data_IF_999486186198
#
_entry.id   IF_999486186198
#
_cell.length_a   1.000
_cell.length_b   1.000
_cell.length_c   1.000
_cell.angle_alpha   90.00
_cell.angle_beta   90.00
_cell.angle_gamma   90.00
#
_symmetry.space_group_name_H-M   'P 1'
#
loop_
_entity.id
_entity.type
_entity.pdbx_description
1 polymer ?
#
# COMPACT_ATOMS: atom_id res chain seq x y z
N UNK A 1 -3.35 0.74 -14.55
CA UNK A 1 -3.71 -0.18 -15.48
C UNK A 1 -2.02 -1.12 -15.48
N UNK A 2 -1.03 -0.70 -15.72
CA UNK A 2 0.38 -1.39 -15.46
C UNK A 2 0.32 -2.18 -14.50
N UNK A 3 -0.29 -2.04 -13.46
CA UNK A 3 -0.32 -3.10 -12.34
C UNK A 3 -1.05 -4.55 -12.53
N UNK A 4 -2.05 -4.36 -13.31
CA UNK A 4 -2.81 -5.26 -14.01
C UNK A 4 -2.72 -5.90 -14.60
N UNK A 5 -2.12 -5.36 -15.61
CA UNK A 5 -0.94 -6.39 -16.64
C UNK A 5 0.01 -7.11 -16.38
N UNK A 6 0.99 -6.46 -15.73
CA UNK A 6 1.41 -7.91 -15.13
C UNK A 6 0.67 -8.69 -14.13
N UNK A 7 -0.06 -8.33 -12.91
CA UNK A 7 -0.69 -9.59 -12.75
C UNK A 7 -1.60 -10.72 -13.78
N UNK A 8 -1.79 -10.39 -15.08
CA UNK A 8 -2.02 -11.11 -16.05
C UNK A 8 -0.91 -11.87 -16.00
N UNK A 9 0.14 -11.47 -16.49
CA UNK A 9 1.47 -12.37 -17.36
C UNK A 9 1.88 -13.15 -16.01
N UNK A 10 2.01 -12.53 -14.84
CA UNK A 10 2.10 -13.33 -13.94
C UNK A 10 1.40 -15.12 -13.38
N UNK A 11 -0.07 -14.56 -13.97
CA UNK A 11 -0.53 -15.64 -13.49
C UNK A 11 -1.03 -16.47 -14.61
N UNK A 12 -0.46 -16.04 -15.72
CA UNK A 12 -0.07 -17.28 -17.10
C UNK A 12 0.80 -17.62 -16.92
N UNK A 13 1.95 -17.90 -16.04
CA UNK A 13 3.55 -18.32 -15.44
C UNK A 13 4.58 -17.63 -16.63
N UNK A 14 4.52 -16.60 -16.90
CA UNK A 14 5.06 -16.10 -18.29
C UNK A 14 6.10 -14.49 -17.29
N UNK A 15 6.70 -14.95 -16.62
CA UNK A 15 7.47 -13.67 -15.36
C UNK A 15 8.56 -13.39 -16.46
N UNK A 16 9.20 -13.75 -17.24
CA UNK A 16 10.03 -13.06 -17.70
C UNK A 16 9.46 -11.66 -18.51
N UNK A 17 8.56 -12.31 -19.62
CA UNK A 17 7.49 -11.43 -20.29
C UNK A 17 7.16 -10.25 -19.33
N UNK A 18 6.88 -10.10 -17.95
CA UNK A 18 6.14 -9.60 -17.25
C UNK A 18 7.85 -8.38 -16.82
N UNK A 19 8.47 -9.03 -16.79
CA UNK A 19 9.68 -8.36 -16.47
C UNK A 19 10.44 -6.93 -17.37
N UNK A 20 10.41 -7.87 -18.49
CA UNK A 20 10.83 -6.96 -19.50
C UNK A 20 9.60 -6.21 -20.34
N UNK A 21 8.21 -6.21 -19.57
CA UNK A 21 7.28 -5.19 -19.84
C UNK A 21 7.33 -3.73 -18.97
N UNK A 22 7.87 -4.80 -17.69
CA UNK A 22 8.44 -3.51 -16.46
C UNK A 22 9.30 -2.43 -17.03
N UNK A 23 10.10 -3.37 -17.17
CA UNK A 23 11.26 -2.62 -17.81
C UNK A 23 11.24 -1.37 -18.99
N UNK A 24 10.40 -1.79 -19.86
CA UNK A 24 9.85 -0.70 -20.92
C UNK A 24 9.04 0.31 -20.10
N UNK A 25 8.17 0.16 -19.78
CA UNK A 25 7.18 0.89 -18.43
C UNK A 25 8.12 1.77 -17.75
N UNK A 26 9.54 1.67 -17.13
CA UNK A 26 9.94 2.42 -16.26
C UNK A 26 10.57 3.65 -17.13
N UNK A 27 10.92 3.81 -18.54
CA UNK A 27 11.25 4.80 -19.10
C UNK A 27 9.67 5.66 -19.80
N UNK A 28 8.89 5.50 -19.69
CA UNK A 28 7.31 5.94 -20.35
C UNK A 28 6.93 7.19 -19.81
N UNK A 29 6.34 8.21 -20.67
CA UNK A 29 6.46 9.57 -20.31
C UNK A 29 6.02 10.07 -19.06
N UNK A 30 5.16 9.36 -18.44
CA UNK A 30 3.89 9.81 -17.83
C UNK A 30 5.13 9.01 -15.96
N UNK A 31 5.43 10.49 -15.02
CA UNK A 31 6.24 9.75 -13.99
C UNK A 31 5.29 8.80 -12.54
N UNK A 32 4.14 8.65 -13.04
CA UNK A 32 3.51 7.91 -11.81
C UNK A 32 3.57 6.19 -12.36
N UNK A 33 3.67 6.29 -13.74
CA UNK A 33 3.64 4.99 -14.13
C UNK A 33 5.24 4.53 -14.20
N UNK A 34 6.36 5.11 -14.29
CA UNK A 34 7.41 5.18 -14.19
C UNK A 34 7.54 4.34 -12.44
N UNK A 35 7.17 5.15 -11.56
CA UNK A 35 7.52 4.42 -10.12
C UNK A 35 6.71 3.25 -9.72
N UNK A 36 5.66 3.18 -10.08
CA UNK A 36 5.06 2.52 -10.11
C UNK A 36 5.51 1.11 -10.55
N UNK A 37 6.14 1.33 -12.19
CA UNK A 37 6.36 -0.07 -13.05
C UNK A 37 8.48 -0.36 -11.81
N UNK A 38 9.01 0.92 -11.32
CA UNK A 38 10.21 0.46 -10.79
C UNK A 38 10.11 -0.40 -9.92
N UNK A 39 8.91 0.33 -8.55
CA UNK A 39 8.41 -0.99 -7.27
C UNK A 39 8.41 -2.16 -7.64
N UNK A 40 7.25 -2.26 -8.92
CA UNK A 40 6.55 -4.02 -9.52
C UNK A 40 8.35 -4.75 -10.02
N UNK A 41 8.90 -4.11 -10.61
CA UNK A 41 9.96 -4.31 -11.25
C UNK A 41 11.46 -4.87 -9.55
N UNK A 42 10.88 -3.95 -8.57
CA UNK A 42 12.02 -4.86 -7.31
C UNK A 42 11.14 -5.85 -6.75
N UNK A 43 9.85 -5.95 -6.88
CA UNK A 43 9.43 -7.10 -6.45
C UNK A 43 9.57 -8.54 -7.26
N UNK A 44 9.53 -8.59 -8.05
CA UNK A 44 9.74 -9.32 -9.40
C UNK A 44 11.04 -9.91 -9.25
N UNK A 45 12.23 -9.07 -9.07
CA UNK A 45 13.68 -9.30 -9.44
C UNK A 45 14.04 -9.65 -7.56
N UNK A 46 13.47 -9.47 -6.90
CA UNK A 46 13.81 -9.92 -5.56
C UNK A 46 14.57 -11.33 -5.39
N UNK A 47 15.54 -11.88 -4.82
CA UNK A 47 15.70 -13.01 -4.48
C UNK A 47 14.75 -13.89 -3.35
N UNK A 48 14.64 -15.25 -3.79
CA UNK A 48 14.00 -15.87 -2.84
C UNK A 48 15.24 -15.80 -1.22
N UNK A 49 13.73 -15.58 0.28
CA UNK A 49 14.43 -15.69 1.15
C UNK A 49 14.91 -16.97 1.50
N UNK A 50 15.55 -17.19 1.56
CA UNK A 50 16.31 -18.67 2.40
C UNK A 50 15.57 -18.87 3.75
N UNK A 51 14.67 -19.41 4.10
CA UNK A 51 14.52 -20.15 5.20
C UNK A 51 15.08 -21.04 6.12
N UNK A 52 15.66 -20.76 6.75
CA UNK A 52 16.50 -21.94 7.42
C UNK A 52 15.17 -23.29 8.05
N UNK A 53 15.96 -24.44 8.15
CA UNK A 53 14.83 -25.42 8.43
C UNK A 53 14.52 -25.34 10.03
N UNK A 54 15.12 -24.56 10.98
CA UNK A 54 15.35 -24.52 12.29
C UNK A 54 13.46 -23.33 12.51
N UNK A 55 13.26 -22.81 11.72
CA UNK A 55 12.10 -21.65 11.53
C UNK A 55 11.13 -22.32 11.04
N UNK A 56 10.72 -23.54 10.49
CA UNK A 56 10.26 -24.00 9.65
C UNK A 56 9.67 -24.88 10.16
N UNK A 57 8.52 -25.35 11.32
CA UNK A 57 7.53 -25.67 11.94
C UNK A 57 6.85 -26.65 10.45
N UNK A 58 6.90 -28.16 10.57
CA UNK A 58 6.04 -28.84 9.18
C UNK A 58 5.02 -28.78 9.84
N UNK A 59 3.76 -28.26 9.22
CA UNK A 59 2.50 -28.73 9.46
C UNK A 59 2.21 -30.25 9.56
N UNK A 60 1.62 -30.68 10.26
CA UNK A 60 1.24 -32.59 9.78
C UNK A 60 0.06 -32.49 9.35
N UNK A 61 0.29 -33.62 8.47
CA UNK A 61 -1.36 -34.00 7.64
C UNK A 61 -2.03 -34.42 9.10
N UNK A 62 -3.53 -33.69 8.15
CA UNK A 62 -4.74 -33.38 8.92
C UNK A 62 -5.72 -34.58 8.48
N UNK A 63 -5.20 -35.11 6.55
CA UNK A 63 -6.36 -36.54 6.58
C UNK A 63 -6.48 -37.99 7.36
N UNK A 64 -5.79 -38.01 8.04
CA UNK A 64 -5.91 -39.03 9.08
C UNK A 64 -6.69 -38.46 10.13
N UNK A 65 -7.07 -37.46 10.45
CA UNK A 65 -7.76 -37.29 11.31
C UNK A 65 -9.53 -37.73 11.39
N UNK A 66 -9.83 -38.37 11.33
CA UNK A 66 -11.35 -39.32 11.90
C UNK A 66 -12.22 -38.13 12.71
N UNK A 67 -13.26 -38.21 12.35
CA UNK A 67 -14.10 -37.16 13.23
C UNK A 67 -13.95 -37.03 14.79
N UNK A 68 -13.59 -35.78 15.17
CA UNK A 68 -12.98 -35.48 16.26
C UNK A 68 -14.37 -35.92 17.58
N UNK A 69 -13.73 -36.93 18.02
CA UNK A 69 -14.48 -37.66 19.52
C UNK A 69 -15.09 -35.81 20.11
N UNK A 70 -16.46 -36.26 20.60
CA UNK A 70 -16.78 -34.92 21.35
C UNK A 70 -16.30 -34.55 22.46
N UNK A 71 -15.17 -35.62 23.01
CA UNK A 71 -13.78 -35.38 23.99
C UNK A 71 -12.53 -34.78 23.54
N UNK A 72 -12.80 -34.49 22.19
CA UNK A 72 -11.15 -33.39 21.86
C UNK A 72 -11.66 -32.56 20.97
N UNK A 73 -12.74 -32.11 21.27
CA UNK A 73 -13.51 -30.71 21.60
C UNK A 73 -12.99 -30.01 22.77
N UNK A 74 -11.95 -30.00 22.80
CA UNK A 74 -11.01 -29.35 24.27
C UNK A 74 -11.06 -27.79 23.39
N UNK A 75 -11.87 -26.74 23.56
CA UNK A 75 -11.88 -25.55 22.50
C UNK A 75 -13.44 -24.56 22.49
N UNK A 76 -14.58 -25.44 22.87
CA UNK A 76 -15.77 -24.86 22.93
C UNK A 76 -16.63 -24.64 24.16
N UNK A 77 -15.99 -24.31 25.69
CA UNK A 77 -16.90 -23.71 26.69
C UNK A 77 -15.63 -23.11 27.18
N UNK A 78 -15.97 -21.39 27.52
CA UNK A 78 -15.66 -20.31 28.36
C UNK A 78 -14.01 -19.90 27.87
N UNK A 79 -13.82 -19.70 26.50
CA UNK A 79 -12.50 -18.77 26.87
C UNK A 79 -13.41 -17.61 27.55
N UNK A 80 -13.03 -17.66 28.87
CA UNK A 80 -13.22 -16.03 29.48
C UNK A 80 -12.02 -15.60 28.95
N UNK A 81 -12.29 -14.08 28.00
CA UNK A 81 -11.79 -13.28 27.13
C UNK A 81 -10.42 -12.82 27.99
N UNK A 82 -9.33 -13.39 27.98
CA UNK A 82 -8.27 -13.49 27.94
C UNK A 82 -8.04 -11.88 27.23
N UNK A 83 -8.01 -10.77 28.36
CA UNK A 83 -7.60 -9.66 27.97
C UNK A 83 -6.05 -9.69 27.15
N UNK A 84 -5.90 -9.68 25.51
CA UNK A 84 -4.52 -9.50 25.44
C UNK A 84 -4.73 -8.01 26.13
N UNK A 85 -3.36 -8.16 26.39
CA UNK A 85 -2.54 -6.67 26.94
C UNK A 85 -2.64 -5.98 25.23
N UNK A 86 -3.40 -5.16 25.42
CA UNK A 86 -3.38 -4.07 23.80
C UNK A 86 -2.23 -3.56 23.62
N UNK A 87 -1.58 -3.68 22.24
CA UNK A 87 -0.08 -3.33 22.47
C UNK A 87 0.06 -1.86 22.38
N UNK A 88 0.61 -1.50 23.24
CA UNK A 88 1.04 0.34 23.74
C UNK A 88 1.01 1.02 22.55
N UNK A 89 0.10 1.49 22.26
CA UNK A 89 0.07 2.30 20.87
C UNK A 89 1.45 3.16 21.22
N UNK A 90 2.41 2.99 20.47
CA UNK A 90 2.75 4.59 20.83
C UNK A 90 2.99 5.30 20.82
N UNK A 91 3.23 6.44 21.82
CA UNK A 91 2.66 7.18 22.09
C UNK A 91 3.23 8.51 21.21
N UNK A 92 2.70 8.80 20.23
CA UNK A 92 3.03 9.24 19.31
C UNK A 92 3.59 11.07 20.00
N UNK A 93 4.79 11.01 19.81
CA UNK A 93 4.53 13.10 20.22
C UNK A 93 4.37 13.45 19.48
N UNK A 94 3.66 14.75 20.21
CA UNK A 94 3.05 15.52 19.31
C UNK A 94 4.22 15.77 18.52
N UNK A 95 3.24 15.89 16.90
CA UNK A 95 4.57 16.62 15.79
C UNK A 95 4.25 18.00 16.30
N UNK A 96 5.35 18.64 16.08
CA UNK A 96 5.51 19.77 16.35
C UNK A 96 4.74 20.41 14.99
N UNK A 97 3.73 21.13 15.16
CA UNK A 97 3.46 21.96 14.03
C UNK A 97 4.36 22.98 13.21
N UNK A 98 5.34 23.63 14.41
CA UNK A 98 6.56 24.26 13.79
C UNK A 98 7.40 23.43 12.41
N UNK A 99 7.49 21.99 12.76
CA UNK A 99 8.03 21.25 11.47
C UNK A 99 7.16 20.97 9.93
N UNK A 100 6.19 21.13 10.10
CA UNK A 100 5.71 21.44 9.11
C UNK A 100 6.39 23.00 8.17
N UNK A 101 6.21 22.26 6.78
CA UNK A 101 6.99 23.23 5.78
C UNK A 101 5.92 23.56 5.06
N UNK A 102 5.45 25.31 5.99
CA UNK A 102 4.12 25.84 4.80
C UNK A 102 4.97 26.89 4.39
N UNK A 103 6.08 27.09 3.53
CA UNK A 103 7.11 28.04 2.78
C UNK A 103 6.71 27.62 1.38
N UNK A 104 5.96 26.65 0.79
CA UNK A 104 5.28 26.52 -0.51
C UNK A 104 4.26 26.71 -0.59
N UNK A 105 3.45 27.64 0.25
CA UNK A 105 2.22 28.02 0.23
C UNK A 105 1.76 29.29 -0.97
N UNK A 106 3.25 29.65 -1.28
CA UNK A 106 3.25 30.42 -1.78
C UNK A 106 1.71 30.94 -3.25
N UNK A 107 1.90 29.90 -3.82
CA UNK A 107 0.80 29.32 -5.16
C UNK A 107 -0.52 29.78 -4.17
N UNK A 108 -0.70 29.34 -3.11
CA UNK A 108 -2.39 30.20 -2.88
C UNK A 108 -2.82 31.21 -2.98
N UNK A 109 -1.72 32.32 -2.44
CA UNK A 109 -1.89 33.91 -2.45
C UNK A 109 -1.82 34.01 -3.35
N UNK A 110 -0.90 33.32 -4.45
CA UNK A 110 -1.36 33.75 -6.04
C UNK A 110 -2.84 33.65 -6.64
N UNK A 111 -3.21 32.44 -6.41
CA UNK A 111 -4.58 31.53 -6.88
C UNK A 111 -6.00 32.83 -6.38
N UNK A 112 -5.61 32.82 -4.59
CA UNK A 112 -6.65 33.64 -4.06
C UNK A 112 -6.22 35.39 -4.80
N UNK A 113 -5.35 35.97 -5.27
CA UNK A 113 -5.52 37.08 -5.94
C UNK A 113 -6.00 37.05 -7.04
N UNK A 114 -5.53 36.32 -7.97
CA UNK A 114 -5.93 36.31 -9.18
C UNK A 114 -7.70 35.75 -9.33
N UNK A 115 -8.12 35.34 -8.37
CA UNK A 115 -9.81 34.82 -8.83
C UNK A 115 -10.09 36.12 -7.80
N UNK A 116 -9.57 37.11 -7.16
CA UNK A 116 -9.96 38.38 -6.85
C UNK A 116 -10.48 38.80 -7.52
N UNK A 117 -9.57 39.41 -8.40
CA UNK A 117 -9.15 39.71 -9.56
C UNK A 117 -10.31 39.39 -10.96
N UNK A 118 -10.49 38.61 -11.43
CA UNK A 118 -11.26 37.81 -11.88
C UNK A 118 -12.81 37.89 -11.95
N UNK A 119 -13.06 37.66 -10.37
CA UNK A 119 -14.65 37.96 -9.84
C UNK A 119 -14.96 39.64 -9.90
N UNK A 120 -13.76 40.73 -9.76
CA UNK A 120 -13.57 41.72 -9.73
C UNK A 120 -13.58 42.43 -11.31
N UNK A 121 -12.98 41.83 -12.00
CA UNK A 121 -12.91 42.17 -13.45
C UNK A 121 -14.70 41.66 -14.00
N UNK A 122 -15.55 40.91 -13.73
CA UNK A 122 -16.71 40.14 -14.28
C UNK A 122 -17.54 41.28 -13.86
N UNK A 123 -17.43 41.56 -12.42
CA UNK A 123 -18.57 42.17 -11.85
C UNK A 123 -18.36 43.89 -12.45
N UNK A 124 -17.40 44.68 -12.55
CA UNK A 124 -17.21 45.80 -13.33
C UNK A 124 -17.52 45.90 -14.70
N UNK A 125 -16.72 44.70 -15.56
CA UNK A 125 -17.63 44.55 -16.17
C UNK A 125 -18.89 44.06 -16.67
N UNK A 126 -19.54 43.52 -16.04
CA UNK A 126 -21.27 43.57 -15.90
C UNK A 126 -22.31 45.07 -15.67
N UNK A 127 -21.02 45.80 -14.68
CA UNK A 127 -22.09 46.80 -14.18
C UNK A 127 -21.94 47.91 -15.10
N UNK A 128 -21.11 48.15 -16.46
CA UNK A 128 -20.66 48.88 -17.73
C UNK A 128 -21.53 48.62 -19.25
#
# INVERSE_FOLDING_TARGET
FARRLVCSYQAAGKQDEAIALCRRLTRHARLTTRQQAKRLLAILEAPELKTRPEWVVSIPDLESLGESDPKDRRGSSNVSRVKSPSPKRPELEPVDLSQVNTKDNQFIWVALIATLLAVGAILIGAVN
#
